data_IF_459706227287
#
_entry.id   IF_459706227287
#
_cell.length_a   1.000
_cell.length_b   1.000
_cell.length_c   1.000
_cell.angle_alpha   90.00
_cell.angle_beta   90.00
_cell.angle_gamma   90.00
#
_symmetry.space_group_name_H-M   'P 1'
#
loop_
_entity.id
_entity.type
_entity.pdbx_description
1 polymer ?
#
# COMPACT_ATOMS: atom_id res chain seq x y z
N UNK A 1 -20.34 17.72 -9.80
CA UNK A 1 -19.41 16.47 -10.20
C UNK A 1 -18.19 16.85 -10.11
N UNK A 2 -17.60 18.33 -10.11
CA UNK A 2 -15.83 18.74 -9.95
C UNK A 2 -15.43 18.55 -8.45
N UNK A 3 -16.63 18.64 -7.37
CA UNK A 3 -15.95 17.96 -6.26
C UNK A 3 -15.44 16.49 -5.70
N UNK A 4 -16.50 15.79 -6.43
CA UNK A 4 -16.37 14.12 -6.43
C UNK A 4 -15.11 13.87 -6.59
N UNK A 5 -14.78 14.43 -8.33
CA UNK A 5 -13.49 14.10 -9.17
C UNK A 5 -12.15 14.80 -8.17
N UNK A 6 -12.07 15.73 -7.23
CA UNK A 6 -10.83 15.81 -6.56
C UNK A 6 -10.91 15.42 -5.07
N UNK A 7 -11.34 14.41 -4.76
CA UNK A 7 -11.47 13.80 -3.50
C UNK A 7 -10.94 12.19 -3.65
N UNK A 8 -10.93 12.18 -4.71
CA UNK A 8 -11.03 10.70 -4.86
C UNK A 8 -9.25 10.40 -5.17
N UNK A 9 -8.48 11.40 -4.81
CA UNK A 9 -7.22 11.01 -5.38
C UNK A 9 -6.77 10.80 -3.94
N UNK A 10 -7.17 11.44 -2.84
CA UNK A 10 -7.11 10.49 -1.78
C UNK A 10 -7.37 9.28 -1.21
N UNK A 11 -8.13 8.56 -1.69
CA UNK A 11 -8.41 7.20 -2.06
C UNK A 11 -7.47 6.46 -1.68
N UNK A 12 -6.41 6.22 -2.36
CA UNK A 12 -4.93 5.47 -1.84
C UNK A 12 -4.37 5.93 -0.57
N UNK A 13 -4.30 7.00 -0.34
CA UNK A 13 -3.81 7.11 1.33
C UNK A 13 -4.81 6.78 2.16
N UNK A 14 -5.84 6.79 2.64
CA UNK A 14 -6.36 6.41 3.14
C UNK A 14 -6.34 5.04 3.36
N UNK A 15 -6.39 3.98 2.14
CA UNK A 15 -6.25 3.03 2.33
C UNK A 15 -5.12 2.62 2.73
N UNK A 16 -3.60 2.89 2.16
CA UNK A 16 -2.44 2.57 3.13
C UNK A 16 -2.39 3.05 4.55
N UNK A 17 -2.79 4.03 5.16
CA UNK A 17 -3.06 4.34 6.44
C UNK A 17 -4.42 3.21 7.62
N UNK A 18 -5.24 2.88 6.73
CA UNK A 18 -5.90 2.10 7.45
C UNK A 18 -5.44 0.60 7.25
N UNK A 19 -4.16 0.04 6.36
CA UNK A 19 -3.69 -0.89 6.80
C UNK A 19 -2.25 -0.74 7.48
N UNK A 20 -2.05 0.48 7.58
CA UNK A 20 -0.54 0.78 8.74
C UNK A 20 -1.15 0.37 10.31
N UNK A 21 -2.57 1.23 10.40
CA UNK A 21 -3.24 1.16 11.59
C UNK A 21 -3.43 -0.13 11.76
N UNK A 22 -4.41 -0.69 11.28
CA UNK A 22 -4.87 -2.68 10.99
C UNK A 22 -3.29 -3.13 11.61
N UNK A 23 -2.33 -2.77 10.82
CA UNK A 23 -0.82 -3.83 11.37
C UNK A 23 -0.81 -3.76 12.74
N UNK A 24 -0.74 -2.29 13.02
CA UNK A 24 -0.57 -1.73 14.20
C UNK A 24 -1.03 -2.64 15.21
N UNK A 25 -2.46 -2.26 14.99
CA UNK A 25 -3.32 -3.01 15.94
C UNK A 25 -3.47 -4.53 16.87
N UNK A 26 -2.99 -5.11 15.23
CA UNK A 26 -2.82 -6.56 15.45
C UNK A 26 -0.87 -7.09 16.65
N UNK A 27 0.06 -6.35 15.55
CA UNK A 27 1.47 -6.54 16.39
C UNK A 27 1.55 -5.81 17.36
N UNK A 28 1.03 -4.88 17.61
CA UNK A 28 1.30 -4.18 19.02
C UNK A 28 0.23 -5.41 20.28
N UNK A 29 -0.53 -5.63 20.02
CA UNK A 29 -1.22 -7.01 20.67
C UNK A 29 -0.13 -7.67 20.90
N UNK A 30 0.77 -8.63 19.88
CA UNK A 30 1.64 -9.19 20.60
C UNK A 30 2.84 -9.56 20.75
N UNK A 31 3.54 -8.22 20.19
CA UNK A 31 4.37 -8.01 20.43
C UNK A 31 4.84 -6.45 20.99
N UNK A 32 3.81 -5.81 20.89
CA UNK A 32 4.44 -4.20 22.29
C UNK A 32 5.02 -3.52 21.02
N UNK A 33 6.15 -2.75 21.72
CA UNK A 33 7.23 -1.62 21.65
C UNK A 33 7.63 -1.77 20.04
N UNK A 34 7.87 -3.62 19.49
CA UNK A 34 8.70 -3.76 18.13
C UNK A 34 7.56 -3.05 16.92
N UNK A 35 6.08 -3.08 17.43
CA UNK A 35 5.18 -2.09 16.50
C UNK A 35 4.89 -0.43 16.20
N UNK A 36 5.94 0.15 17.23
CA UNK A 36 5.77 1.56 16.56
C UNK A 36 6.44 1.55 15.32
N UNK A 37 7.70 0.93 14.87
CA UNK A 37 7.98 1.08 13.41
C UNK A 37 7.25 1.02 12.39
N UNK A 38 6.18 0.07 12.52
CA UNK A 38 4.94 -0.30 11.62
C UNK A 38 4.26 1.59 11.29
N UNK A 39 4.28 2.40 12.74
CA UNK A 39 3.31 3.38 12.86
C UNK A 39 4.01 4.56 11.80
N UNK A 40 5.60 4.82 12.22
CA UNK A 40 6.47 5.32 11.40
C UNK A 40 6.35 5.12 9.97
N UNK A 41 6.06 4.27 9.69
CA UNK A 41 5.73 3.82 7.81
C UNK A 41 4.45 4.44 7.61
N UNK A 42 3.89 5.03 8.50
CA UNK A 42 2.33 5.76 8.24
C UNK A 42 2.74 7.15 8.03
N UNK A 43 3.70 8.03 8.16
CA UNK A 43 3.96 9.21 8.29
C UNK A 43 3.87 9.74 6.71
N UNK A 44 4.51 8.91 5.68
CA UNK A 44 4.62 9.58 4.20
C UNK A 44 3.07 10.02 4.03
N UNK A 45 2.61 8.54 4.52
CA UNK A 45 0.85 9.08 3.62
C UNK A 45 -0.08 10.10 4.46
N UNK A 46 0.16 10.02 5.41
CA UNK A 46 -0.27 10.88 6.18
C UNK A 46 -0.04 12.30 6.15
N UNK A 47 1.27 12.51 5.42
CA UNK A 47 1.94 13.67 4.65
C UNK A 47 1.40 14.05 3.52
N UNK A 48 0.86 13.17 2.59
CA UNK A 48 0.32 13.24 1.59
C UNK A 48 -1.17 13.51 1.91
N UNK A 49 -1.73 13.29 2.76
CA UNK A 49 -2.73 13.90 2.92
C UNK A 49 -3.12 15.60 3.11
N UNK A 50 -1.89 15.72 4.32
CA UNK A 50 -2.15 17.29 4.74
C UNK A 50 -1.48 18.16 2.79
N UNK A 51 -0.01 17.67 2.54
CA UNK A 51 0.49 18.33 1.78
C UNK A 51 0.95 17.47 0.53
N UNK A 52 0.44 17.28 0.01
CA UNK A 52 0.54 16.30 -1.28
C UNK A 52 1.56 17.03 -2.06
N UNK A 53 2.67 16.03 -2.31
CA UNK A 53 3.69 16.19 -2.96
C UNK A 53 3.75 14.99 -3.84
N UNK A 54 4.08 15.11 -5.08
CA UNK A 54 4.09 14.23 -6.46
C UNK A 54 5.55 13.86 -6.53
N UNK A 55 6.85 13.90 -5.83
CA UNK A 55 8.15 12.98 -6.07
C UNK A 55 7.56 12.11 -4.72
N UNK A 56 7.50 12.54 -3.82
CA UNK A 56 7.25 11.55 -2.90
C UNK A 56 6.26 10.60 -3.10
N UNK A 57 4.89 11.03 -3.71
CA UNK A 57 3.60 10.40 -4.08
C UNK A 57 4.12 9.44 -5.00
N UNK A 58 5.37 9.49 -6.36
CA UNK A 58 5.84 8.59 -6.96
C UNK A 58 6.59 7.59 -6.65
N UNK A 59 7.21 8.09 -5.71
CA UNK A 59 8.74 6.96 -4.83
C UNK A 59 7.48 6.19 -4.16
N UNK A 60 6.48 6.68 -3.09
CA UNK A 60 6.02 5.74 -2.97
C UNK A 60 5.26 4.76 -3.56
N UNK A 61 4.13 5.27 -4.78
CA UNK A 61 3.54 4.57 -5.76
C UNK A 61 4.30 3.21 -6.36
N UNK A 62 5.42 3.69 -6.94
CA UNK A 62 6.76 2.68 -7.42
C UNK A 62 7.01 1.53 -6.22
N UNK A 63 7.38 1.96 -4.79
CA UNK A 63 7.54 1.56 -3.48
C UNK A 63 6.58 0.55 -3.89
N UNK A 64 5.50 0.90 -3.93
CA UNK A 64 4.79 -0.58 -3.24
C UNK A 64 4.05 -1.03 -4.42
N UNK A 65 4.24 -0.34 -5.73
CA UNK A 65 4.07 -1.84 -6.39
C UNK A 65 5.18 -2.54 -7.15
N UNK A 66 6.21 -2.23 -6.59
CA UNK A 66 7.00 -3.39 -6.55
C UNK A 66 7.09 -4.30 -5.27
N UNK A 67 6.92 -3.53 -4.38
CA UNK A 67 6.55 -4.92 -2.72
C UNK A 67 4.89 -6.12 -3.48
N UNK A 68 4.26 -4.84 -3.79
CA UNK A 68 3.06 -6.09 -4.23
C UNK A 68 3.15 -6.88 -4.86
N UNK A 69 4.19 -6.32 -6.37
CA UNK A 69 4.37 -7.29 -7.66
C UNK A 69 4.91 -8.50 -7.22
N UNK A 70 5.54 -8.17 -6.18
CA UNK A 70 6.59 -9.76 -5.61
C UNK A 70 5.66 -10.28 -5.05
N UNK A 71 5.21 -9.97 -3.88
CA UNK A 71 4.03 -10.58 -2.81
C UNK A 71 2.88 -11.22 -4.08
N UNK A 72 2.59 -11.23 -5.32
CA UNK A 72 1.60 -11.25 -6.71
C UNK A 72 2.42 -12.77 -6.87
N UNK A 73 4.01 -12.52 -7.57
CA UNK A 73 5.01 -13.20 -7.86
C UNK A 73 5.08 -14.48 -6.98
N UNK A 74 5.43 -14.16 -5.82
CA UNK A 74 5.93 -15.43 -4.63
C UNK A 74 3.98 -16.08 -4.36
N UNK A 75 3.26 -15.53 -4.29
CA UNK A 75 2.38 -16.68 -4.85
C UNK A 75 1.89 -17.87 -6.47
N UNK A 76 2.47 -16.92 -7.26
CA UNK A 76 2.54 -17.32 -8.39
C UNK A 76 3.47 -18.73 -8.23
N UNK A 77 4.52 -18.42 -7.64
CA UNK A 77 5.67 -19.20 -7.74
C UNK A 77 5.19 -20.70 -6.93
N UNK A 78 4.54 -20.52 -5.83
CA UNK A 78 3.65 -20.93 -5.21
C UNK A 78 2.87 -21.85 -5.18
N UNK A 79 1.79 -21.32 -6.25
CA UNK A 79 1.02 -21.94 -6.99
C UNK A 79 1.49 -23.18 -7.77
N UNK A 80 2.24 -22.64 -8.43
CA UNK A 80 3.16 -23.41 -9.89
C UNK A 80 4.13 -24.41 -9.08
N UNK A 81 4.45 -24.79 -8.04
CA UNK A 81 4.95 -25.41 -6.92
C UNK A 81 6.44 -25.32 -7.46
N UNK A 82 7.04 -23.86 -7.97
CA UNK A 82 8.23 -23.84 -8.27
C UNK A 82 9.12 -23.43 -7.22
N UNK A 83 8.38 -22.77 -6.05
CA UNK A 83 9.07 -22.67 -4.77
C UNK A 83 7.98 -23.21 -3.55
N UNK A 84 7.99 -23.98 -3.19
CA UNK A 84 7.14 -24.01 -1.71
C UNK A 84 7.56 -23.11 -0.16
N UNK A 85 6.49 -21.93 -0.73
CA UNK A 85 6.48 -21.44 0.71
C UNK A 85 5.10 -21.81 1.51
N UNK A 86 5.31 -21.88 3.40
CA UNK A 86 4.61 -22.64 3.78
C UNK A 86 3.09 -21.52 3.76
N UNK A 87 1.71 -21.97 3.76
CA UNK A 87 0.40 -21.46 3.49
C UNK A 87 1.17 -19.68 2.79
N UNK A 88 0.90 -19.45 2.11
CA UNK A 88 0.30 -17.98 1.58
C UNK A 88 -1.21 -18.31 1.09
N UNK A 89 -1.72 -17.94 2.52
CA UNK A 89 -3.25 -17.88 2.19
C UNK A 89 -4.25 -17.08 1.23
N UNK A 90 -5.28 -17.28 0.75
CA UNK A 90 -6.02 -16.36 -0.14
C UNK A 90 -6.07 -15.25 0.33
N UNK A 91 -6.10 -14.84 1.52
CA UNK A 91 -6.34 -13.30 2.27
C UNK A 91 -4.89 -12.71 1.42
N UNK A 92 -3.66 -13.16 2.00
CA UNK A 92 -2.66 -12.09 1.54
C UNK A 92 -2.72 -11.95 0.20
N UNK A 93 -3.16 -12.71 -0.99
CA UNK A 93 -3.18 -12.60 -2.21
C UNK A 93 -4.09 -11.11 -2.84
N UNK A 94 -5.35 -11.38 -2.14
CA UNK A 94 -6.47 -10.50 -2.34
C UNK A 94 -5.76 -9.26 -2.01
N UNK A 95 -4.85 -8.85 0.06
CA UNK A 95 -4.65 -8.04 -0.15
C UNK A 95 -3.62 -7.26 -0.99
N UNK A 96 -2.42 -8.15 -1.77
CA UNK A 96 -1.44 -7.52 -2.48
C UNK A 96 -2.29 -7.20 -4.03
N UNK A 97 -3.13 -7.74 -4.31
CA UNK A 97 -3.66 -7.09 -5.80
C UNK A 97 -4.73 -5.94 -5.68
N UNK A 98 -5.15 -5.83 -4.10
CA UNK A 98 -5.85 -4.23 -4.03
C UNK A 98 -4.61 -3.08 -3.68
N UNK A 99 -3.58 -3.44 -2.79
CA UNK A 99 -2.75 -2.33 -2.74
C UNK A 99 -1.88 -2.53 -4.14
N UNK A 100 -1.49 -2.94 -5.30
CA UNK A 100 -1.14 -2.97 -6.14
C UNK A 100 -2.02 -2.23 -7.07
N UNK A 101 -3.52 -2.28 -7.10
CA UNK A 101 -4.02 -1.54 -7.89
C UNK A 101 -4.21 0.01 -7.22
N UNK A 102 -3.99 0.26 -5.70
CA UNK A 102 -4.01 1.46 -4.99
C UNK A 102 -2.50 2.02 -5.14
N UNK A 103 -1.65 1.65 -5.16
CA UNK A 103 -0.10 1.85 -6.00
C UNK A 103 0.14 2.56 -7.17
N UNK A 104 -0.66 1.57 -8.19
CA UNK A 104 -1.38 2.19 -9.54
C UNK A 104 -1.85 3.63 -9.93
N UNK A 105 -3.00 3.49 -8.65
CA UNK A 105 -3.57 5.06 -8.68
C UNK A 105 -2.44 6.19 -8.20
N UNK A 106 -2.24 5.97 -7.29
CA UNK A 106 -0.69 6.86 -6.82
C UNK A 106 0.12 7.61 -7.72
N UNK A 107 0.62 6.63 -8.70
CA UNK A 107 1.27 6.66 -9.85
C UNK A 107 0.36 7.67 -10.86
N UNK A 108 -1.09 7.27 -11.11
CA UNK A 108 -1.86 7.82 -11.87
C UNK A 108 -1.97 9.21 -11.44
N UNK A 109 -2.22 9.72 -10.62
CA UNK A 109 -2.21 10.87 -9.85
C UNK A 109 -1.68 11.64 -10.15
N UNK A 110 0.03 11.05 -9.79
CA UNK A 110 1.05 11.95 -9.56
C UNK A 110 1.19 12.87 -11.31
N UNK A 111 0.96 11.40 -12.46
CA UNK A 111 1.43 11.70 -13.81
C UNK A 111 0.20 12.93 -14.32
N UNK A 112 -1.19 12.64 -13.65
CA UNK A 112 -1.90 13.44 -14.14
C UNK A 112 -1.81 15.05 -13.74
N UNK A 113 -1.17 15.77 -13.01
CA UNK A 113 -1.04 16.58 -12.47
C UNK A 113 0.20 17.29 -13.60
N UNK A 114 0.54 16.28 -13.99
CA UNK A 114 1.99 17.38 -14.63
C UNK A 114 1.64 17.10 -16.56
N UNK A 115 0.09 17.10 -16.73
CA UNK A 115 -0.61 17.21 -18.13
C UNK A 115 -1.51 18.45 -18.24
#
# INVERSE_FOLDING_TARGET
MKVINSNTKFIPYLYFLSIVAYWFTVVNRSEGITAYPILLFGIPFLWQLIKPNKKLNFILGISFVCLSSYMILAWLSNFFNIISFSNIGKQVVIFAIVSFIMALWMIRNSLKENI
#
